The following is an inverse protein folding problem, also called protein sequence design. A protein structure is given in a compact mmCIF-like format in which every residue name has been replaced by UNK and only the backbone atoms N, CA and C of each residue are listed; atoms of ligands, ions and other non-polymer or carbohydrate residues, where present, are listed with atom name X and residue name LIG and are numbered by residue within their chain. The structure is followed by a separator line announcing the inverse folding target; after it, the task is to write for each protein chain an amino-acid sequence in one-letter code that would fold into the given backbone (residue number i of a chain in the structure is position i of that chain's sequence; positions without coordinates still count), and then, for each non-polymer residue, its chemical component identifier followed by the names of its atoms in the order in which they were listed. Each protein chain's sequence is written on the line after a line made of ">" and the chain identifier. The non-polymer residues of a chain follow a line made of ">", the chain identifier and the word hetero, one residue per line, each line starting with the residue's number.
data_IF_923574572897
#
_entry.id   IF_923574572897
#
_cell.length_a   1.000
_cell.length_b   1.000
_cell.length_c   1.000
_cell.angle_alpha   90.00
_cell.angle_beta   90.00
_cell.angle_gamma   90.00
#
_symmetry.space_group_name_H-M   'P 1'
#
loop_
_entity.id
_entity.type
_entity.pdbx_description
1 polymer ?
#
# COMPACT_ATOMS: atom_id res chain seq x y z
N UNK A 1 -15.11 -22.12 -26.57
CA UNK A 1 -14.89 -21.18 -27.08
C UNK A 1 -14.11 -20.48 -25.60
N UNK A 2 -14.25 -20.13 -24.53
CA UNK A 2 -13.16 -19.68 -23.53
C UNK A 2 -12.61 -20.76 -22.89
N UNK A 3 -13.38 -22.07 -22.56
CA UNK A 3 -12.93 -23.18 -22.20
C UNK A 3 -11.74 -23.76 -22.85
N UNK A 4 -11.60 -23.73 -24.28
CA UNK A 4 -10.86 -24.08 -24.98
C UNK A 4 -9.39 -23.10 -24.35
N UNK A 5 -9.64 -21.99 -24.53
CA UNK A 5 -8.30 -20.80 -24.48
C UNK A 5 -7.77 -21.33 -23.08
N UNK A 6 -8.18 -21.51 -22.23
CA UNK A 6 -7.91 -21.93 -20.09
C UNK A 6 -6.79 -22.95 -20.43
N UNK A 7 -7.78 -24.00 -21.46
CA UNK A 7 -6.68 -25.05 -21.80
C UNK A 7 -5.64 -25.27 -22.21
N UNK A 8 -5.87 -24.53 -23.50
CA UNK A 8 -3.70 -24.11 -23.97
C UNK A 8 -3.47 -23.46 -23.83
N UNK A 9 -3.44 -22.56 -22.55
CA UNK A 9 -2.64 -21.43 -22.39
C UNK A 9 -1.41 -21.96 -21.57
N UNK A 10 -0.60 -21.68 -23.02
CA UNK A 10 0.80 -21.79 -21.74
C UNK A 10 1.42 -21.59 -20.70
N UNK A 11 1.11 -21.84 -19.27
CA UNK A 11 1.80 -21.95 -18.13
C UNK A 11 3.01 -21.76 -17.81
N UNK A 12 4.03 -20.67 -17.77
CA UNK A 12 5.60 -20.76 -17.21
C UNK A 12 5.12 -20.53 -15.70
N UNK A 13 5.84 -21.58 -15.38
CA UNK A 13 6.67 -21.16 -13.97
C UNK A 13 7.23 -19.97 -13.47
N UNK A 14 6.53 -19.42 -12.40
CA UNK A 14 6.98 -18.12 -12.01
C UNK A 14 8.54 -18.46 -11.45
N UNK A 15 9.36 -17.08 -11.28
CA UNK A 15 10.29 -17.18 -10.18
C UNK A 15 10.75 -18.30 -9.17
N UNK A 16 10.98 -18.90 -8.61
CA UNK A 16 10.25 -19.54 -6.50
C UNK A 16 10.64 -18.13 -5.83
N UNK A 17 11.48 -16.86 -6.41
CA UNK A 17 11.77 -16.11 -5.04
C UNK A 17 11.11 -14.71 -5.94
N UNK A 18 10.84 -13.59 -5.25
CA UNK A 18 10.52 -12.41 -5.78
C UNK A 18 10.89 -11.01 -5.10
N UNK A 19 11.81 -10.42 -5.68
CA UNK A 19 12.36 -9.15 -5.19
C UNK A 19 11.30 -8.03 -5.06
N UNK A 20 11.32 -7.40 -4.38
CA UNK A 20 10.58 -6.07 -4.02
C UNK A 20 11.79 -5.25 -4.06
N UNK A 21 11.65 -4.11 -4.91
CA UNK A 21 12.32 -2.90 -5.35
C UNK A 21 11.28 -1.82 -4.30
N UNK A 22 12.08 -0.60 -3.63
CA UNK A 22 10.84 0.50 -3.63
C UNK A 22 11.74 0.53 -1.64
N UNK A 23 11.02 1.52 -0.73
CA UNK A 23 10.72 1.30 0.21
C UNK A 23 10.23 0.60 1.21
N UNK A 24 9.70 0.49 2.52
CA UNK A 24 8.74 -0.16 3.31
C UNK A 24 7.94 1.28 4.00
N UNK A 25 6.75 0.88 3.59
CA UNK A 25 6.20 1.86 4.73
C UNK A 25 5.24 1.30 5.64
N UNK A 26 6.02 1.68 6.88
CA UNK A 26 5.10 1.37 8.08
C UNK A 26 3.72 1.83 8.67
N UNK A 27 2.58 1.48 8.68
CA UNK A 27 1.31 2.03 9.01
C UNK A 27 1.73 1.70 10.01
N UNK A 28 1.28 3.31 10.93
CA UNK A 28 1.46 2.99 12.65
C UNK A 28 0.52 4.30 13.09
N UNK A 29 0.15 4.23 14.25
CA UNK A 29 -0.86 5.53 15.18
C UNK A 29 -0.62 6.60 14.85
N UNK A 30 0.84 6.65 15.31
CA UNK A 30 1.73 8.24 15.16
C UNK A 30 1.44 8.79 13.89
N UNK A 31 0.93 10.02 13.33
CA UNK A 31 1.36 10.19 12.38
C UNK A 31 2.26 11.23 12.13
N UNK A 32 3.06 11.49 12.87
CA UNK A 32 4.38 11.89 12.33
C UNK A 32 5.58 11.19 12.12
N UNK A 33 5.32 9.75 12.50
CA UNK A 33 6.33 8.49 11.71
C UNK A 33 5.85 8.62 10.54
N UNK A 34 4.24 8.27 9.93
CA UNK A 34 4.12 8.26 8.93
C UNK A 34 4.52 9.03 7.88
N UNK A 35 4.30 10.39 8.17
CA UNK A 35 4.79 11.92 7.93
C UNK A 35 6.42 11.71 7.54
N UNK A 36 7.12 11.26 8.07
CA UNK A 36 8.74 11.17 7.90
C UNK A 36 9.00 10.39 7.21
N UNK A 37 8.54 9.31 7.07
CA UNK A 37 8.37 7.79 6.15
C UNK A 37 8.43 8.47 4.79
N UNK A 38 6.57 9.50 4.23
CA UNK A 38 6.79 9.55 3.10
C UNK A 38 7.66 10.71 2.93
N UNK A 39 8.06 11.55 3.46
CA UNK A 39 9.43 12.78 3.28
C UNK A 39 10.90 11.81 2.96
N UNK A 40 10.70 10.58 2.74
CA UNK A 40 11.82 9.95 1.94
C UNK A 40 12.94 8.87 3.52
N UNK A 41 12.60 9.59 4.53
CA UNK A 41 12.93 8.50 6.03
C UNK A 41 12.83 7.11 5.65
N UNK A 42 13.79 6.40 6.26
CA UNK A 42 13.57 5.17 6.02
C UNK A 42 13.88 4.38 7.82
N UNK A 43 12.54 4.07 8.47
CA UNK A 43 12.67 3.55 10.04
C UNK A 43 13.17 2.40 10.25
N UNK A 44 14.15 2.41 11.07
CA UNK A 44 14.27 0.99 11.72
C UNK A 44 12.98 0.57 12.45
N UNK A 45 12.93 -0.39 11.67
CA UNK A 45 11.69 -1.69 11.98
C UNK A 45 12.14 -2.67 13.88
N UNK A 46 11.78 -2.25 14.83
CA UNK A 46 11.89 -3.51 16.00
C UNK A 46 10.49 -3.23 16.26
N UNK A 47 9.41 -4.58 16.79
CA UNK A 47 8.29 -5.04 17.11
C UNK A 47 8.62 -4.17 18.33
N UNK A 48 9.41 -4.30 19.39
CA UNK A 48 9.39 -3.01 20.72
C UNK A 48 9.60 -1.48 20.83
N UNK A 49 9.93 -0.97 19.84
CA UNK A 49 10.27 -0.03 19.29
C UNK A 49 9.45 1.08 18.23
N UNK A 50 8.29 0.35 17.43
CA UNK A 50 7.71 0.62 17.00
C UNK A 50 6.10 0.00 16.34
N UNK A 51 5.41 0.74 17.04
CA UNK A 51 3.67 -0.34 17.23
C UNK A 51 2.94 0.06 15.97
N UNK A 52 2.90 -0.85 15.21
CA UNK A 52 1.96 -0.53 13.85
C UNK A 52 0.27 -0.29 13.99
N UNK A 53 -0.01 0.00 13.26
CA UNK A 53 -1.59 0.48 12.95
C UNK A 53 -2.41 -1.17 13.42
N UNK A 54 -2.80 -1.47 13.75
CA UNK A 54 -3.96 -3.00 13.82
C UNK A 54 -5.22 -2.48 13.15
N UNK A 55 -6.43 -3.02 13.22
CA UNK A 55 -7.44 -3.00 12.60
C UNK A 55 -8.02 -1.78 11.28
N UNK A 56 -6.93 -2.01 10.51
CA UNK A 56 -7.24 -1.15 9.04
C UNK A 56 -8.14 -1.97 8.30
N UNK A 57 -9.11 -1.28 7.81
CA UNK A 57 -10.25 -1.67 7.37
C UNK A 57 -10.25 -1.42 6.12
N UNK A 58 -10.91 -1.96 5.08
CA UNK A 58 -10.83 -1.89 3.63
C UNK A 58 -11.04 -0.31 2.88
N UNK A 59 -12.21 0.30 3.54
CA UNK A 59 -12.01 1.39 3.49
C UNK A 59 -11.19 2.85 3.75
N UNK A 60 -10.34 2.59 4.21
CA UNK A 60 -8.85 2.93 5.13
C UNK A 60 -8.15 2.43 4.07
N UNK A 61 -7.58 1.80 3.39
CA UNK A 61 -6.62 0.95 2.30
C UNK A 61 -7.72 2.11 1.04
N UNK A 62 -8.58 2.15 0.82
CA UNK A 62 -9.15 2.45 -0.25
C UNK A 62 -10.22 2.90 -0.23
N UNK A 63 -10.75 4.22 0.29
CA UNK A 63 -12.37 4.24 0.36
C UNK A 63 -13.18 4.41 -0.89
N UNK A 64 -14.79 3.91 -0.30
CA UNK A 64 -15.52 3.19 -1.50
C UNK A 64 -15.50 4.69 -2.97
N UNK A 65 -15.45 5.70 -3.03
CA UNK A 65 -14.84 7.08 -3.77
C UNK A 65 -13.67 6.59 -4.55
N UNK A 66 -12.77 5.96 -4.20
CA UNK A 66 -11.51 5.77 -5.13
C UNK A 66 -11.96 4.83 -5.96
N UNK A 67 -12.42 3.59 -4.93
CA UNK A 67 -12.68 2.03 -6.09
C UNK A 67 -13.73 2.96 -7.80
N UNK A 68 -14.41 3.60 -7.77
CA UNK A 68 -14.58 3.82 -9.23
C UNK A 68 -13.64 4.45 -10.35
N UNK A 69 -12.15 4.26 -9.92
CA UNK A 69 -11.02 4.19 -10.68
C UNK A 69 -10.40 2.46 -10.95
N UNK A 70 -10.50 2.30 -12.33
CA UNK A 70 -9.91 0.79 -12.83
C UNK A 70 -8.80 0.99 -13.41
N UNK A 71 -8.07 1.65 -13.65
CA UNK A 71 -6.96 2.23 -14.47
C UNK A 71 -6.13 2.78 -13.20
N UNK A 72 -4.44 2.85 -14.31
CA UNK A 72 -3.61 3.47 -13.56
C UNK A 72 -3.57 4.42 -11.94
N UNK A 73 -4.99 5.15 -12.04
CA UNK A 73 -5.18 6.67 -11.37
C UNK A 73 -5.43 6.02 -10.01
N UNK A 74 -5.93 4.33 -9.97
CA UNK A 74 -6.19 3.94 -8.86
C UNK A 74 -4.82 3.87 -7.57
N UNK A 75 -3.57 3.59 -8.69
CA UNK A 75 -2.53 4.01 -7.91
C UNK A 75 -1.83 5.16 -6.83
N UNK A 76 -2.47 6.56 -7.19
CA UNK A 76 -2.28 7.34 -6.99
C UNK A 76 -3.16 7.55 -5.36
N UNK A 77 -4.01 6.66 -4.95
CA UNK A 77 -4.97 6.87 -3.62
C UNK A 77 -4.79 5.58 -2.61
N UNK A 78 -4.05 4.95 -2.61
CA UNK A 78 -3.54 3.89 -1.05
C UNK A 78 -3.43 4.73 -0.07
N UNK A 79 -4.35 4.22 1.06
CA UNK A 79 -3.98 4.47 2.23
C UNK A 79 -4.31 6.14 2.77
N UNK A 80 -5.80 6.94 1.53
CA UNK A 80 -5.74 8.03 1.87
C UNK A 80 -7.03 8.00 2.79
N UNK A 81 -7.73 7.44 2.99
CA UNK A 81 -8.52 6.63 3.94
C UNK A 81 -8.07 6.89 5.78
N UNK A 82 -6.72 5.85 5.64
CA UNK A 82 -6.31 5.62 7.03
C UNK A 82 -5.83 6.92 7.66
N UNK A 83 -6.46 6.76 9.15
CA UNK A 83 -6.47 7.53 10.26
C UNK A 83 -5.44 7.26 11.00
N UNK A 84 -4.96 7.86 11.40
CA UNK A 84 -3.26 7.84 12.86
C UNK A 84 -3.13 8.59 13.76
N UNK A 85 -4.09 8.56 14.92
CA UNK A 85 -4.69 9.24 15.77
C UNK A 85 -5.85 9.89 15.35
N UNK A 86 -5.02 11.68 15.17
CA UNK A 86 -6.69 12.45 14.88
C UNK A 86 -6.15 12.78 13.50
N UNK A 87 -5.66 12.46 12.47
CA UNK A 87 -4.66 13.26 11.43
C UNK A 87 -5.06 11.69 10.58
N UNK A 88 -5.30 12.62 8.96
CA UNK A 88 -5.11 11.80 7.73
C UNK A 88 -3.63 11.99 7.37
N UNK A 89 -2.51 11.32 7.63
CA UNK A 89 -1.06 12.10 7.28
C UNK A 89 -1.16 11.36 5.72
N UNK A 90 -1.51 10.60 5.41
CA UNK A 90 -1.53 9.92 3.62
C UNK A 90 -2.30 10.53 2.58
N UNK A 91 -1.90 11.55 1.74
CA UNK A 91 -2.55 12.57 0.93
C UNK A 91 -2.54 11.58 -0.66
N UNK A 92 -3.10 11.67 -1.69
CA UNK A 92 -2.89 11.81 -3.50
C UNK A 92 -1.88 12.03 -3.59
N UNK A 93 -1.26 10.64 -3.81
CA UNK A 93 -0.14 10.37 -4.71
C UNK A 93 1.22 10.29 -3.79
N UNK A 94 0.93 10.49 -2.40
CA UNK A 94 2.53 10.27 -1.51
C UNK A 94 3.31 8.99 -1.14
N UNK A 95 2.46 7.85 -1.47
CA UNK A 95 2.57 6.78 -1.58
C UNK A 95 3.47 6.48 -2.61
N UNK A 96 2.92 6.66 -3.90
CA UNK A 96 3.87 6.39 -5.06
C UNK A 96 5.12 7.51 -4.92
N UNK A 97 5.08 9.00 -4.79
CA UNK A 97 6.41 9.86 -4.24
C UNK A 97 7.13 9.11 -3.49
N UNK A 98 6.73 8.54 -2.36
CA UNK A 98 7.51 8.52 -1.37
C UNK A 98 8.54 6.91 -1.70
N UNK A 99 8.32 6.28 -2.39
CA UNK A 99 9.06 5.40 -2.94
C UNK A 99 9.51 4.01 -2.47
#
# INVERSE_FOLDING_TARGET
>A
MMLDNIKSRTITKVPDELRFEGRILYLTEDPALVTRQLGGEDLDWAPTSLELRDDISTDEITPAYVCYHYDETLGEFPYVGLKCGEEFPITRGAVKDGG
#
